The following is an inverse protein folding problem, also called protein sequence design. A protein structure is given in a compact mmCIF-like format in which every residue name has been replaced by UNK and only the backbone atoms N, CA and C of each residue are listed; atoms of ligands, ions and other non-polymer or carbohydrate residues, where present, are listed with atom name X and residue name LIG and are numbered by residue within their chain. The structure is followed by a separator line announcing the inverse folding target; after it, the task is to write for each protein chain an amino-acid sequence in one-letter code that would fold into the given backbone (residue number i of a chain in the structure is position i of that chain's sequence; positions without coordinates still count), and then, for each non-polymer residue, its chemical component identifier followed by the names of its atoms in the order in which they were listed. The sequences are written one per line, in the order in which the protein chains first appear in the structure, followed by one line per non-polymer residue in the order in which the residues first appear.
data_IF_709299534409
#
_entry.id   IF_709299534409
#
_cell.length_a   1.000
_cell.length_b   1.000
_cell.length_c   1.000
_cell.angle_alpha   90.00
_cell.angle_beta   90.00
_cell.angle_gamma   90.00
#
_symmetry.space_group_name_H-M   'P 1'
#
loop_
_entity.id
_entity.type
_entity.pdbx_description
1 polymer ?
#
# COMPACT_ATOMS: atom_id res chain seq x y z
N UNK A 1 38.40 57.62 -16.68
CA UNK A 1 37.54 56.85 -16.57
C UNK A 1 37.28 55.53 -16.87
N UNK A 2 37.59 54.56 -17.22
CA UNK A 2 37.28 53.34 -17.81
C UNK A 2 36.30 52.23 -17.69
N UNK A 3 35.50 52.34 -18.71
CA UNK A 3 34.31 51.53 -19.26
C UNK A 3 34.92 50.13 -19.63
N UNK A 4 33.69 49.94 -18.47
CA UNK A 4 32.99 48.62 -18.41
C UNK A 4 31.89 47.99 -19.25
N UNK A 5 32.35 47.03 -20.16
CA UNK A 5 31.36 46.56 -20.90
C UNK A 5 30.54 45.20 -19.77
N UNK A 6 29.21 45.48 -19.69
CA UNK A 6 28.63 44.09 -19.23
C UNK A 6 28.51 43.16 -20.36
N UNK A 7 28.34 41.90 -20.10
CA UNK A 7 28.21 40.64 -20.23
C UNK A 7 27.27 39.92 -19.79
N UNK A 8 26.26 40.13 -20.44
CA UNK A 8 24.85 39.27 -19.90
C UNK A 8 24.93 37.67 -19.99
N UNK A 9 25.45 36.89 -19.83
CA UNK A 9 25.42 35.78 -19.73
C UNK A 9 23.67 35.11 -19.49
N UNK A 10 23.00 34.93 -20.73
CA UNK A 10 21.80 33.89 -20.57
C UNK A 10 22.01 32.78 -20.36
N UNK A 11 22.47 31.75 -19.64
CA UNK A 11 22.49 30.62 -19.52
C UNK A 11 20.96 29.92 -19.63
N UNK A 12 20.62 29.66 -20.71
CA UNK A 12 19.07 28.68 -20.46
C UNK A 12 19.45 27.47 -20.53
N UNK A 13 18.86 26.55 -19.50
CA UNK A 13 18.68 25.29 -19.12
C UNK A 13 16.90 25.04 -19.40
N UNK A 14 17.36 24.67 -20.83
CA UNK A 14 15.92 24.06 -21.08
C UNK A 14 16.03 22.31 -21.27
N UNK A 15 15.72 21.67 -20.27
CA UNK A 15 16.63 19.64 -19.45
C UNK A 15 15.55 19.67 -20.27
N UNK A 16 15.41 19.66 -21.68
CA UNK A 16 14.75 18.00 -22.64
C UNK A 16 14.31 17.09 -22.00
N UNK A 17 13.50 16.84 -21.54
CA UNK A 17 13.06 14.99 -20.85
C UNK A 17 12.58 14.37 -21.91
N UNK A 18 13.35 14.39 -23.31
CA UNK A 18 12.97 13.30 -24.16
C UNK A 18 13.48 11.94 -24.14
N UNK A 19 12.36 11.33 -24.38
CA UNK A 19 12.80 9.65 -24.55
C UNK A 19 13.94 9.26 -25.26
N UNK A 20 14.71 8.74 -25.00
CA UNK A 20 16.20 8.33 -25.33
C UNK A 20 15.87 6.66 -26.38
N UNK A 21 15.38 6.67 -27.60
CA UNK A 21 16.01 5.55 -28.48
C UNK A 21 17.58 5.01 -28.09
N UNK A 22 17.64 4.17 -27.24
CA UNK A 22 19.31 3.39 -26.94
C UNK A 22 19.47 3.61 -25.62
N UNK A 23 18.68 4.25 -24.79
CA UNK A 23 18.97 3.85 -23.23
C UNK A 23 19.45 2.38 -22.59
N UNK A 24 20.54 2.29 -22.35
CA UNK A 24 20.95 1.04 -21.67
C UNK A 24 19.98 0.64 -20.04
N UNK A 25 20.25 -0.45 -19.69
CA UNK A 25 19.83 -0.82 -18.77
C UNK A 25 19.91 -0.22 -17.71
N UNK A 26 21.48 0.25 -17.32
CA UNK A 26 22.14 0.35 -16.51
C UNK A 26 21.92 2.40 -16.44
N UNK A 27 21.66 2.89 -17.69
CA UNK A 27 21.37 4.52 -17.32
C UNK A 27 19.71 4.63 -16.92
N UNK A 28 18.74 3.67 -17.50
CA UNK A 28 17.84 3.64 -17.22
C UNK A 28 17.42 3.24 -15.36
N UNK A 29 18.12 2.46 -15.03
CA UNK A 29 18.31 1.84 -13.40
C UNK A 29 18.42 3.34 -13.06
N UNK A 30 20.07 3.90 -13.40
CA UNK A 30 20.39 4.80 -12.67
C UNK A 30 19.29 6.14 -12.01
N UNK A 31 18.88 6.12 -13.81
CA UNK A 31 17.23 7.30 -13.84
C UNK A 31 16.70 6.59 -12.71
N UNK A 32 15.99 5.41 -12.85
CA UNK A 32 14.88 4.54 -11.69
C UNK A 32 15.53 5.20 -9.98
N UNK A 33 16.56 4.64 -9.92
CA UNK A 33 17.11 5.07 -8.70
C UNK A 33 17.43 6.42 -7.82
N UNK A 34 17.19 7.19 -8.76
CA UNK A 34 16.78 8.84 -8.49
C UNK A 34 15.45 8.78 -8.00
N UNK A 35 14.34 8.16 -8.06
CA UNK A 35 13.10 8.07 -8.08
C UNK A 35 12.28 6.98 -6.70
N UNK A 36 13.44 6.14 -7.16
CA UNK A 36 12.65 4.70 -6.40
C UNK A 36 13.78 3.97 -5.87
N UNK A 37 13.48 3.24 -4.29
CA UNK A 37 14.47 2.94 -3.81
C UNK A 37 14.06 1.34 -3.57
N UNK A 38 14.67 0.06 -3.52
CA UNK A 38 14.61 -0.89 -3.22
C UNK A 38 13.56 -1.04 -1.74
N UNK A 39 12.60 -2.25 -1.63
CA UNK A 39 11.82 -2.27 -0.27
C UNK A 39 12.67 -2.79 0.85
N UNK A 40 12.75 -1.63 1.96
CA UNK A 40 13.67 -2.26 2.91
C UNK A 40 12.71 -3.62 3.42
N UNK A 41 13.69 -4.45 4.00
CA UNK A 41 13.14 -6.39 4.92
C UNK A 41 11.79 -5.79 5.62
N UNK A 42 11.94 -4.71 6.30
CA UNK A 42 10.69 -4.51 7.18
C UNK A 42 10.56 -2.82 7.70
N UNK A 43 9.71 -2.79 7.97
CA UNK A 43 8.81 -1.06 7.72
C UNK A 43 9.27 -0.48 10.05
N UNK A 44 10.57 -0.51 10.03
CA UNK A 44 11.28 -0.06 11.37
C UNK A 44 9.72 0.94 11.90
N UNK A 45 9.45 0.97 13.39
CA UNK A 45 8.74 1.37 14.25
C UNK A 45 9.42 1.70 15.63
N UNK A 46 9.75 2.70 15.57
CA UNK A 46 10.57 4.07 16.93
C UNK A 46 9.50 3.28 18.15
N UNK A 47 7.90 3.42 18.12
CA UNK A 47 7.28 3.42 19.04
C UNK A 47 6.52 2.41 18.92
N UNK A 48 6.13 1.15 18.37
CA UNK A 48 6.23 -0.24 18.15
C UNK A 48 7.38 -0.94 17.78
N UNK A 49 8.64 -1.28 18.26
CA UNK A 49 9.77 -2.02 17.85
C UNK A 49 9.24 -3.59 17.01
N UNK A 50 9.68 -3.83 16.42
CA UNK A 50 9.13 -5.07 15.86
C UNK A 50 10.05 -6.28 16.68
N UNK A 51 9.51 -7.16 17.28
CA UNK A 51 9.98 -8.09 17.89
C UNK A 51 9.32 -9.71 17.48
N UNK A 52 10.22 -10.54 17.77
CA UNK A 52 9.42 -12.30 16.78
C UNK A 52 8.40 -12.77 17.44
N UNK A 53 8.14 -12.09 19.45
CA UNK A 53 6.97 -12.32 19.91
C UNK A 53 6.34 -11.73 19.45
N UNK A 54 6.07 -9.92 19.53
CA UNK A 54 4.93 -9.24 18.86
C UNK A 54 4.33 -9.77 17.29
N UNK A 55 5.65 -10.23 16.64
CA UNK A 55 4.73 -11.05 15.11
C UNK A 55 4.34 -12.02 15.33
N UNK A 56 4.68 -12.98 16.70
CA UNK A 56 4.10 -14.18 16.45
C UNK A 56 2.94 -14.35 17.18
N UNK A 57 2.67 -13.30 18.15
CA UNK A 57 1.13 -12.61 18.70
C UNK A 57 0.18 -12.21 17.61
N UNK A 58 0.77 -11.32 16.69
CA UNK A 58 -0.07 -10.16 15.60
C UNK A 58 -0.32 -11.44 14.35
N UNK A 59 0.35 -12.35 14.06
CA UNK A 59 0.36 -13.40 13.44
C UNK A 59 -0.94 -14.10 13.79
N UNK A 60 -0.73 -14.68 14.95
CA UNK A 60 -2.49 -15.03 15.59
C UNK A 60 -3.82 -14.85 15.38
N UNK A 61 -3.38 -13.39 16.21
CA UNK A 61 -4.69 -12.01 15.83
C UNK A 61 -4.99 -11.87 14.33
N UNK A 62 -3.91 -11.90 13.61
CA UNK A 62 -4.38 -11.96 12.00
C UNK A 62 -5.37 -12.71 11.39
N UNK A 63 -5.25 -13.82 11.42
CA UNK A 63 -6.15 -14.83 11.55
C UNK A 63 -7.06 -15.54 12.47
N UNK A 64 -7.20 -15.04 13.58
CA UNK A 64 -8.45 -15.32 14.56
C UNK A 64 -9.21 -14.67 14.48
N UNK A 65 -10.17 -15.62 13.80
CA UNK A 65 -11.85 -14.85 13.50
C UNK A 65 -12.57 -14.84 14.91
N UNK A 66 -12.22 -15.19 16.12
CA UNK A 66 -12.74 -14.90 17.43
C UNK A 66 -12.66 -13.36 17.74
N UNK A 67 -11.99 -12.45 16.73
CA UNK A 67 -12.12 -11.13 16.76
C UNK A 67 -12.91 -10.17 16.17
N UNK A 68 -13.71 -10.86 15.53
CA UNK A 68 -15.01 -10.68 15.24
C UNK A 68 -16.23 -10.74 15.89
N UNK A 69 -17.68 -10.14 16.18
CA UNK A 69 -18.57 -10.56 17.03
C UNK A 69 -20.04 -11.92 16.86
N UNK A 70 -19.31 -12.37 15.50
CA UNK A 70 -19.85 -13.60 15.31
C UNK A 70 -19.06 -14.53 14.95
N UNK A 71 -17.18 -14.81 15.72
CA UNK A 71 -16.40 -15.90 15.32
C UNK A 71 -16.03 -16.11 14.32
N UNK A 72 -16.57 -15.42 12.87
CA UNK A 72 -16.36 -15.87 11.78
C UNK A 72 -15.19 -15.14 10.63
N UNK A 73 -15.05 -13.45 11.31
CA UNK A 73 -14.74 -12.72 10.18
C UNK A 73 -13.12 -12.47 11.20
N UNK A 74 -12.27 -12.54 10.31
CA UNK A 74 -10.66 -12.33 10.45
C UNK A 74 -10.04 -10.74 9.83
N UNK A 75 -8.76 -10.64 9.82
CA UNK A 75 -7.91 -10.34 8.90
C UNK A 75 -7.59 -10.67 7.90
N UNK A 76 -7.42 -11.78 7.78
CA UNK A 76 -7.23 -12.69 6.51
C UNK A 76 -8.74 -13.20 5.78
N UNK A 77 -9.60 -12.32 6.24
CA UNK A 77 -10.77 -12.65 5.45
C UNK A 77 -10.77 -12.10 4.53
N UNK A 78 -10.41 -10.94 4.55
CA UNK A 78 -10.49 -9.63 3.48
C UNK A 78 -9.70 -9.38 2.89
N UNK A 79 -8.00 -9.50 3.90
CA UNK A 79 -6.76 -9.32 3.19
C UNK A 79 -5.58 -10.67 3.00
N UNK A 80 -6.56 -11.87 2.47
CA UNK A 80 -5.70 -12.58 2.31
C UNK A 80 -4.43 -12.88 1.93
N UNK A 81 -3.52 -13.56 2.98
CA UNK A 81 -2.21 -13.36 2.50
C UNK A 81 -1.43 -13.91 1.49
N UNK A 82 -1.97 -15.31 1.45
CA UNK A 82 -1.70 -16.08 0.04
C UNK A 82 -2.11 -15.47 -1.22
N UNK A 83 -3.21 -15.06 -1.27
CA UNK A 83 -3.64 -13.80 -2.38
C UNK A 83 -3.01 -12.58 -1.99
N UNK A 84 -2.27 -12.02 -2.18
CA UNK A 84 -1.52 -10.73 -1.96
C UNK A 84 -2.54 -9.74 -1.66
N UNK A 85 -2.99 -10.09 -0.27
CA UNK A 85 -3.06 -9.26 1.07
C UNK A 85 -4.76 -8.73 0.76
N UNK A 86 -5.68 -9.23 -0.35
CA UNK A 86 -7.01 -8.43 -0.18
C UNK A 86 -7.55 -9.66 -1.01
N UNK A 87 -9.08 -9.43 -1.42
CA UNK A 87 -10.10 -10.92 -1.33
C UNK A 87 -10.50 -10.70 -3.15
N UNK A 88 -9.69 -9.80 -3.54
CA UNK A 88 -10.53 -9.78 -4.88
C UNK A 88 -11.43 -9.14 -5.22
N UNK A 89 -12.41 -8.78 -4.34
CA UNK A 89 -13.86 -8.23 -4.73
C UNK A 89 -13.86 -6.74 -4.61
N UNK A 90 -14.76 -6.26 -5.25
CA UNK A 90 -15.20 -4.82 -5.40
C UNK A 90 -15.30 -4.60 -3.97
N UNK A 91 -15.62 -4.76 -3.47
CA UNK A 91 -15.75 -4.24 -1.63
C UNK A 91 -16.03 -5.09 -1.07
N UNK A 92 -15.29 -5.39 0.33
CA UNK A 92 -15.71 -6.83 1.18
C UNK A 92 -16.76 -7.18 1.76
N UNK A 93 -16.86 -8.29 2.25
CA UNK A 93 -18.08 -8.84 2.92
C UNK A 93 -18.33 -8.37 4.49
N UNK A 94 -18.92 -7.78 5.51
CA UNK A 94 -18.70 -7.91 7.17
C UNK A 94 -19.25 -9.40 7.36
N UNK A 95 -19.26 -8.85 8.79
CA UNK A 95 -19.62 -10.37 9.78
C UNK A 95 -21.16 -10.68 9.52
N UNK A 96 -21.81 -9.57 9.26
CA UNK A 96 -23.37 -10.40 8.65
C UNK A 96 -23.58 -9.89 7.05
N UNK A 97 -22.40 -10.27 6.25
CA UNK A 97 -22.55 -10.24 4.78
C UNK A 97 -22.87 -8.81 4.16
N UNK A 98 -23.30 -7.95 4.86
CA UNK A 98 -23.21 -6.45 4.46
C UNK A 98 -21.96 -5.66 4.17
N UNK A 99 -21.70 -5.33 2.75
CA UNK A 99 -20.48 -5.01 1.67
C UNK A 99 -20.20 -3.50 2.46
N UNK A 100 -18.60 -3.53 2.32
CA UNK A 100 -18.42 -1.96 2.54
C UNK A 100 -18.38 -0.95 1.55
N UNK A 101 -18.50 0.54 1.55
CA UNK A 101 -18.16 1.43 0.62
C UNK A 101 -16.68 1.67 -0.53
N UNK A 102 -15.43 0.76 0.24
CA UNK A 102 -14.76 0.84 -0.53
C UNK A 102 -14.08 -0.54 -1.07
N UNK A 103 -12.61 -0.83 -1.80
CA UNK A 103 -12.30 -1.96 -2.05
C UNK A 103 -11.23 -1.75 -0.95
N UNK A 104 -10.68 -3.22 -0.54
CA UNK A 104 -9.96 -3.94 0.30
C UNK A 104 -8.69 -3.64 -0.12
N UNK A 105 -7.66 -2.51 0.44
CA UNK A 105 -6.21 -2.65 -0.39
C UNK A 105 -5.65 -3.83 0.22
N UNK A 106 -4.67 -3.74 -0.62
CA UNK A 106 -3.04 -4.91 -0.08
C UNK A 106 -2.62 -4.81 1.16
N UNK A 107 -2.66 -5.66 2.10
CA UNK A 107 -2.06 -5.47 3.77
C UNK A 107 -0.05 -5.44 3.14
N UNK A 108 -0.18 -6.21 1.97
CA UNK A 108 1.45 -6.18 1.53
C UNK A 108 2.31 -4.68 1.76
N UNK A 109 3.26 -4.33 1.98
CA UNK A 109 4.00 -3.03 2.26
C UNK A 109 3.30 -2.04 2.83
N UNK A 110 2.34 -2.16 3.50
CA UNK A 110 1.27 -1.37 3.77
C UNK A 110 1.82 -0.32 4.85
N UNK A 111 2.71 -1.01 5.57
CA UNK A 111 3.44 -0.30 6.43
C UNK A 111 4.39 0.81 6.21
N UNK A 112 4.61 1.11 4.74
CA UNK A 112 5.58 2.20 4.43
C UNK A 112 4.55 3.43 3.93
N UNK A 113 3.64 3.27 3.97
CA UNK A 113 2.43 4.30 3.46
C UNK A 113 2.69 5.94 4.56
N UNK A 114 2.28 6.52 3.83
CA UNK A 114 2.15 8.05 4.82
C UNK A 114 1.19 7.85 5.94
N UNK A 115 0.05 7.13 5.47
CA UNK A 115 -1.24 7.12 6.27
C UNK A 115 -2.07 5.37 5.46
N UNK A 116 -2.61 5.51 6.44
CA UNK A 116 -3.51 3.96 6.50
C UNK A 116 -4.98 4.60 5.63
N UNK A 117 -5.71 3.44 4.91
CA UNK A 117 -7.22 3.49 4.17
C UNK A 117 -6.98 4.71 2.99
N UNK A 118 -7.61 4.85 2.25
CA UNK A 118 -7.53 5.33 1.04
C UNK A 118 -8.02 6.46 1.09
N UNK A 119 -8.82 7.25 2.56
CA UNK A 119 -8.46 8.44 3.02
C UNK A 119 -7.61 8.97 3.34
N UNK A 120 -6.81 8.17 4.19
CA UNK A 120 -5.85 8.33 5.38
C UNK A 120 -5.92 8.85 6.62
N UNK A 121 -6.96 8.01 7.21
CA UNK A 121 -7.78 8.75 8.63
C UNK A 121 -6.96 7.72 9.41
N UNK A 122 -6.04 7.31 9.63
CA UNK A 122 -4.96 6.59 10.17
C UNK A 122 -4.14 6.53 9.92
N UNK A 123 -2.74 7.11 11.43
CA UNK A 123 -1.31 7.21 10.85
C UNK A 123 -0.89 6.50 10.38
N UNK A 124 -0.68 4.88 10.95
CA UNK A 124 -0.23 3.66 10.71
C UNK A 124 -0.77 2.58 10.56
N UNK A 125 -0.32 1.40 10.49
CA UNK A 125 -0.59 -0.26 10.25
C UNK A 125 -1.24 -0.40 11.93
N UNK A 126 -0.70 0.18 12.93
CA UNK A 126 -1.12 0.10 14.66
C UNK A 126 -2.80 0.26 14.70
N UNK A 127 -2.38 1.87 14.36
CA UNK A 127 -3.67 2.41 14.76
C UNK A 127 -5.36 2.23 13.73
N UNK A 128 -4.62 1.85 12.03
CA UNK A 128 -5.35 1.20 11.21
C UNK A 128 -6.09 0.16 12.02
N UNK A 129 -5.37 -1.19 12.53
CA UNK A 129 -5.93 -2.32 13.25
C UNK A 129 -6.83 -1.93 14.00
N UNK A 130 -7.31 -1.38 14.65
CA UNK A 130 -8.31 -0.91 15.69
C UNK A 130 -10.04 -0.70 14.50
N UNK A 131 -9.65 0.13 13.43
CA UNK A 131 -10.80 0.48 13.45
C UNK A 131 -11.33 -0.94 12.30
N UNK A 132 -11.30 -1.73 11.53
CA UNK A 132 -12.14 -3.19 11.33
C UNK A 132 -12.57 -3.90 12.47
N UNK A 133 -12.02 -3.76 13.39
CA UNK A 133 -12.74 -5.06 14.51
C UNK A 133 -13.92 -4.02 15.18
N UNK A 134 -14.28 -2.66 15.13
CA UNK A 134 -15.16 -2.36 15.78
C UNK A 134 -16.22 -1.55 14.64
N UNK A 135 -15.81 -1.93 13.44
CA UNK A 135 -16.51 -1.35 12.30
C UNK A 135 -17.59 -2.11 12.48
N UNK A 136 -19.22 -1.86 12.43
CA UNK A 136 -20.35 -2.61 12.57
C UNK A 136 -20.52 -3.18 10.85
N UNK A 137 -19.84 -2.63 9.68
CA UNK A 137 -19.71 -3.52 8.67
C UNK A 137 -18.78 -4.66 7.99
N UNK A 138 -17.78 -4.56 9.35
CA UNK A 138 -16.54 -5.28 9.06
C UNK A 138 -16.55 -6.30 10.24
N UNK A 139 -16.04 -6.51 11.12
CA UNK A 139 -15.62 -7.24 12.46
C UNK A 139 -16.96 -7.04 13.48
N UNK A 140 -17.24 -5.72 13.47
CA UNK A 140 -18.63 -5.59 14.23
C UNK A 140 -18.58 -5.59 15.80
N UNK A 141 -17.62 -5.93 16.39
CA UNK A 141 -17.23 -5.58 18.14
C UNK A 141 -18.37 -4.44 18.52
N UNK A 142 -18.69 -4.23 19.60
CA UNK A 142 -19.39 -3.49 19.94
C UNK A 142 -18.45 -2.54 20.81
N UNK A 143 -17.61 -2.95 21.50
CA UNK A 143 -16.57 -2.07 22.18
C UNK A 143 -15.08 -2.30 22.32
N UNK A 144 -14.00 -1.61 22.57
CA UNK A 144 -13.13 -2.09 22.93
C UNK A 144 -12.76 -2.95 23.72
N UNK A 145 -13.04 -3.07 25.15
CA UNK A 145 -13.89 -3.90 26.38
C UNK A 145 -14.17 -5.20 26.11
N UNK A 146 -15.09 -5.35 24.99
CA UNK A 146 -15.46 -6.61 24.58
C UNK A 146 -14.42 -7.44 23.97
N UNK A 147 -13.68 -6.41 23.09
CA UNK A 147 -12.85 -6.98 22.41
C UNK A 147 -11.51 -8.04 23.17
N UNK A 148 -11.21 -7.20 24.59
CA UNK A 148 -10.42 -7.16 25.39
C UNK A 148 -11.15 -8.70 26.72
N UNK A 149 -12.44 -8.57 27.01
CA UNK A 149 -12.93 -9.72 27.66
C UNK A 149 -12.87 -10.83 26.95
N UNK A 150 -13.18 -10.83 25.69
CA UNK A 150 -13.11 -12.28 24.67
C UNK A 150 -11.93 -13.09 24.43
N UNK A 151 -10.65 -11.54 24.55
CA UNK A 151 -9.13 -12.39 24.44
C UNK A 151 -9.00 -13.13 25.90
N UNK A 152 -9.31 -12.20 26.78
CA UNK A 152 -9.00 -12.75 28.30
C UNK A 152 -9.57 -14.19 28.55
N UNK A 153 -10.86 -14.38 27.74
CA UNK A 153 -11.43 -16.21 28.08
C UNK A 153 -10.30 -16.96 27.48
N UNK A 154 -9.96 -16.62 26.49
CA UNK A 154 -8.43 -17.79 25.98
C UNK A 154 -7.43 -17.99 26.75
N UNK A 155 -7.49 -19.04 27.99
CA UNK A 155 -6.19 -19.13 28.01
C UNK A 155 -4.80 -19.19 27.41
N UNK A 156 -4.80 -19.54 26.51
CA UNK A 156 -3.51 -19.16 25.84
C UNK A 156 -3.19 -17.91 25.32
N UNK A 157 -3.92 -17.11 25.37
CA UNK A 157 -3.54 -15.69 24.90
C UNK A 157 -2.73 -14.97 26.00
N UNK A 158 -2.83 -15.17 27.38
CA UNK A 158 -2.57 -14.33 28.11
C UNK A 158 -0.36 -15.02 28.55
N UNK A 159 -0.43 -16.06 28.33
CA UNK A 159 1.28 -15.81 27.96
C UNK A 159 1.98 -15.47 26.83
N UNK A 160 1.17 -15.27 25.67
CA UNK A 160 1.94 -14.68 24.24
C UNK A 160 1.65 -13.01 24.45
N UNK A 161 0.95 -12.27 25.33
CA UNK A 161 1.22 -11.19 25.26
C UNK A 161 2.11 -10.48 26.67
N UNK A 162 2.11 -11.40 27.62
CA UNK A 162 3.52 -11.73 28.36
C UNK A 162 4.86 -11.76 27.58
N UNK A 163 4.58 -12.39 26.89
CA UNK A 163 5.93 -12.61 25.67
C UNK A 163 6.40 -11.19 25.20
N UNK A 164 5.54 -10.76 24.50
CA UNK A 164 5.31 -9.36 23.41
C UNK A 164 5.57 -8.23 24.05
N UNK A 165 4.96 -8.21 25.73
CA UNK A 165 4.69 -7.09 26.44
C UNK A 165 5.06 -7.10 27.78
N UNK A 166 6.55 -7.52 27.83
CA UNK A 166 6.74 -7.64 29.18
C UNK A 166 6.92 -6.35 30.22
N UNK A 167 6.56 -7.04 31.26
CA UNK A 167 6.63 -5.78 32.33
C UNK A 167 5.53 -5.14 32.81
N UNK A 168 4.08 -5.30 31.75
CA UNK A 168 2.98 -5.21 31.93
C UNK A 168 1.96 -5.86 32.85
N UNK A 169 1.20 -5.29 34.02
CA UNK A 169 0.76 -6.28 34.99
C UNK A 169 -0.72 -7.06 33.83
N UNK A 170 -1.37 -5.93 33.03
CA UNK A 170 -2.36 -6.49 32.12
C UNK A 170 -2.06 -6.22 31.12
N UNK A 171 -1.60 -7.32 30.06
CA UNK A 171 -0.82 -7.17 29.05
C UNK A 171 -2.05 -7.19 27.66
N UNK A 172 -2.98 -7.92 28.21
CA UNK A 172 -4.19 -8.20 27.29
C UNK A 172 -4.88 -6.75 26.94
N UNK A 173 -4.53 -5.98 26.34
CA UNK A 173 -5.12 -3.79 25.75
C UNK A 173 -5.05 -4.19 24.32
N UNK A 174 -6.36 -3.42 24.34
CA UNK A 174 -6.63 -3.14 23.29
C UNK A 174 -6.00 -2.78 21.69
N UNK A 175 -4.72 -1.71 22.58
CA UNK A 175 -3.71 -0.96 22.03
C UNK A 175 -2.65 -1.70 22.08
N UNK A 176 -2.15 -3.02 22.99
CA UNK A 176 -1.59 -4.43 22.26
C UNK A 176 -2.28 -5.09 21.64
N UNK A 177 -3.21 -5.32 20.75
CA UNK A 177 -4.00 -6.28 20.14
C UNK A 177 -3.68 -5.42 18.64
N UNK A 178 -3.59 -4.11 18.28
CA UNK A 178 -3.34 -3.32 17.67
C UNK A 178 -1.68 -3.26 17.21
N UNK A 179 -0.68 -3.17 18.31
CA UNK A 179 0.62 -2.93 18.21
C UNK A 179 0.94 -4.67 17.87
N UNK A 180 0.59 -5.95 18.37
CA UNK A 180 0.61 -7.17 17.83
C UNK A 180 0.55 -7.37 16.57
N UNK A 181 -0.55 -7.13 15.74
CA UNK A 181 -1.28 -6.93 14.17
C UNK A 181 0.30 -5.76 13.72
N UNK A 182 0.36 -4.76 14.06
CA UNK A 182 1.02 -3.93 12.92
C UNK A 182 2.43 -4.57 13.07
N UNK A 183 2.91 -5.03 14.09
CA UNK A 183 4.25 -5.50 14.42
C UNK A 183 4.40 -6.41 13.29
N UNK A 184 3.53 -7.42 13.30
CA UNK A 184 3.23 -8.40 11.84
C UNK A 184 3.10 -8.18 10.76
N UNK A 185 2.20 -6.89 10.49
CA UNK A 185 2.42 -6.19 9.32
C UNK A 185 3.34 -5.84 8.70
N UNK A 186 4.26 -4.99 9.62
CA UNK A 186 5.91 -4.25 9.34
C UNK A 186 6.81 -5.35 8.44
N UNK A 187 6.17 -6.51 8.56
CA UNK A 187 6.97 -7.43 8.39
C UNK A 187 6.62 -8.30 6.77
N UNK A 188 4.93 -7.75 6.64
CA UNK A 188 4.17 -8.14 5.32
C UNK A 188 4.93 -7.41 3.79
N UNK A 189 7.02 -7.75 3.51
CA UNK A 189 7.32 -7.13 2.92
C UNK A 189 7.27 -8.08 1.38
N UNK A 190 7.21 -7.39 0.10
CA UNK A 190 7.25 -8.62 -1.15
C UNK A 190 8.25 -7.79 -2.01
N UNK A 191 9.50 -8.01 -1.75
CA UNK A 191 10.28 -7.37 -2.96
C UNK A 191 9.93 -8.24 -4.10
N UNK A 192 10.31 -7.68 -5.36
CA UNK A 192 9.89 -7.70 -6.64
C UNK A 192 11.03 -7.81 -7.58
N UNK A 193 11.32 -8.59 -8.98
CA UNK A 193 12.24 -7.62 -9.97
C UNK A 193 12.83 -6.52 -9.81
N UNK A 194 11.77 -6.10 -9.71
CA UNK A 194 12.02 -4.53 -9.79
C UNK A 194 13.06 -4.15 -8.73
N UNK A 195 12.66 -4.40 -7.83
CA UNK A 195 14.08 -4.43 -6.33
C UNK A 195 15.27 -4.84 -6.76
N UNK A 196 15.21 -6.13 -7.16
CA UNK A 196 16.38 -6.58 -8.09
C UNK A 196 17.44 -5.82 -8.88
N UNK A 197 16.33 -5.09 -9.73
CA UNK A 197 16.84 -4.44 -10.63
C UNK A 197 17.31 -3.26 -10.38
N UNK A 198 16.53 -2.31 -9.32
CA UNK A 198 17.43 -1.17 -8.82
C UNK A 198 18.39 -1.57 -7.62
N UNK A 199 18.38 -2.67 -7.25
CA UNK A 199 19.92 -3.03 -6.58
C UNK A 199 21.07 -3.91 -7.74
N UNK A 200 20.54 -3.17 -8.86
CA UNK A 200 22.24 -3.98 -9.45
C UNK A 200 22.35 -4.70 -10.48
N UNK A 201 20.88 -5.24 -10.93
CA UNK A 201 20.81 -6.32 -11.74
C UNK A 201 19.70 -6.24 -12.93
N UNK A 202 20.55 -5.76 -13.74
CA UNK A 202 19.82 -4.90 -15.13
C UNK A 202 19.36 -6.28 -15.88
N UNK A 203 19.47 -7.54 -15.85
CA UNK A 203 18.77 -8.25 -15.77
C UNK A 203 17.31 -8.89 -15.67
N UNK A 204 17.29 -8.51 -14.35
CA UNK A 204 16.11 -8.55 -13.23
C UNK A 204 14.78 -8.07 -14.33
N UNK A 205 14.74 -7.66 -15.00
CA UNK A 205 13.61 -7.03 -16.02
C UNK A 205 14.10 -7.50 -17.69
N UNK A 206 13.15 -7.52 -18.19
CA UNK A 206 13.11 -8.14 -19.27
C UNK A 206 12.91 -6.91 -20.48
N UNK A 207 13.17 -6.85 -21.93
CA UNK A 207 13.04 -5.44 -22.31
C UNK A 207 11.95 -4.52 -22.51
N UNK A 208 11.07 -5.43 -22.72
CA UNK A 208 9.58 -4.37 -22.91
C UNK A 208 9.12 -4.20 -20.99
N UNK A 209 9.74 -4.45 -20.24
CA UNK A 209 9.31 -4.22 -19.04
C UNK A 209 10.62 -2.92 -18.81
N UNK A 210 11.52 -3.00 -19.20
CA UNK A 210 12.49 -1.75 -18.80
C UNK A 210 11.65 -0.80 -20.14
N UNK A 211 11.02 -0.55 -20.91
CA UNK A 211 10.63 0.07 -22.17
C UNK A 211 9.22 0.15 -21.30
N UNK A 212 8.47 -0.71 -20.48
CA UNK A 212 7.47 0.33 -19.71
C UNK A 212 7.76 0.95 -18.90
N UNK A 213 8.97 0.71 -17.79
CA UNK A 213 9.71 1.56 -16.74
C UNK A 213 10.49 2.78 -17.25
N UNK A 214 10.83 3.24 -17.98
CA UNK A 214 11.13 4.44 -19.03
C UNK A 214 9.78 5.21 -19.71
N UNK A 215 8.95 4.50 -19.77
CA UNK A 215 7.51 4.91 -20.36
C UNK A 215 7.20 5.65 -19.13
N UNK A 216 7.00 5.06 -18.18
CA UNK A 216 5.82 5.51 -16.67
C UNK A 216 6.76 6.13 -16.60
N UNK A 217 8.05 6.50 -16.57
CA UNK A 217 8.71 7.79 -15.97
C UNK A 217 8.98 9.14 -16.21
N UNK A 218 8.74 9.05 -17.96
CA UNK A 218 8.83 9.77 -19.11
C UNK A 218 7.45 10.61 -19.64
N UNK A 219 6.27 9.44 -19.09
CA UNK A 219 4.54 10.10 -19.15
C UNK A 219 4.75 11.03 -17.63
N UNK A 220 5.31 10.92 -16.85
CA UNK A 220 4.83 11.64 -15.77
C UNK A 220 4.27 11.13 -14.32
N UNK A 221 4.22 9.67 -14.79
CA UNK A 221 3.58 8.64 -13.70
C UNK A 221 4.16 8.99 -11.79
N UNK A 222 5.15 9.04 -12.29
CA UNK A 222 6.16 8.88 -11.16
C UNK A 222 5.90 10.64 -10.17
N UNK A 223 5.68 11.46 -10.65
CA UNK A 223 4.63 12.48 -10.37
C UNK A 223 4.63 11.96 -8.42
N UNK A 224 3.47 11.12 -8.80
CA UNK A 224 2.42 10.71 -7.68
C UNK A 224 3.07 9.23 -6.87
N UNK A 225 3.41 8.17 -8.11
CA UNK A 225 3.83 6.87 -8.21
C UNK A 225 5.56 7.13 -7.54
N UNK A 226 6.42 7.15 -6.67
CA UNK A 226 7.61 6.80 -6.46
C UNK A 226 7.99 6.57 -5.04
N UNK A 227 9.20 6.56 -4.79
CA UNK A 227 9.51 6.14 -3.13
C UNK A 227 9.82 4.00 -3.73
N UNK A 228 9.79 4.00 -2.30
CA UNK A 228 10.04 2.15 -2.43
C UNK A 228 8.62 1.86 -2.56
N UNK A 229 7.71 2.31 -2.44
CA UNK A 229 6.27 1.57 -2.38
C UNK A 229 5.48 1.93 -4.00
N UNK A 230 6.33 2.43 -4.68
CA UNK A 230 5.81 2.81 -6.12
C UNK A 230 4.58 3.97 -5.64
N UNK A 231 4.60 4.48 -5.01
CA UNK A 231 2.67 5.18 -4.23
C UNK A 231 3.22 5.17 -2.55
N UNK A 232 1.75 5.43 -2.25
CA UNK A 232 1.36 5.50 -1.06
C UNK A 232 2.47 6.66 0.08
N UNK A 233 2.86 7.80 -0.52
CA UNK A 233 3.54 9.01 -0.14
C UNK A 233 3.23 9.84 0.28
N UNK A 234 1.46 10.13 -0.57
CA UNK A 234 1.04 11.53 -0.57
C UNK A 234 -0.45 11.36 -0.93
N UNK A 235 -1.39 12.30 -0.81
CA UNK A 235 -2.58 12.63 -1.12
C UNK A 235 -2.51 13.62 -2.23
N UNK A 236 -3.51 12.83 -3.31
CA UNK A 236 -3.64 13.48 -4.52
C UNK A 236 -5.12 13.43 -5.16
N UNK A 237 -5.81 14.52 -6.02
CA UNK A 237 -6.67 14.48 -6.54
C UNK A 237 -7.11 13.36 -7.30
N UNK A 238 -8.14 12.63 -7.53
CA UNK A 238 -8.59 11.53 -8.55
C UNK A 238 -9.06 12.73 -9.61
N UNK A 239 -8.56 12.61 -10.43
CA UNK A 239 -8.68 13.30 -11.94
C UNK A 239 -8.13 15.12 -12.02
N UNK A 240 -6.95 14.98 -11.48
CA UNK A 240 -6.52 16.25 -11.08
C UNK A 240 -6.44 16.90 -12.65
N UNK A 241 -6.10 16.52 -13.49
CA UNK A 241 -6.39 17.43 -15.29
C UNK A 241 -7.97 17.43 -15.44
N UNK A 242 -8.52 16.28 -15.85
CA UNK A 242 -9.74 16.23 -15.93
C UNK A 242 -10.42 15.45 -15.03
N UNK A 243 -11.52 16.32 -14.63
CA UNK A 243 -12.47 15.92 -13.53
C UNK A 243 -12.98 14.10 -13.57
N UNK A 244 -12.72 13.41 -12.44
CA UNK A 244 -13.09 12.32 -12.55
C UNK A 244 -14.29 12.28 -11.64
N UNK A 245 -15.35 11.45 -12.66
CA UNK A 245 -16.62 11.30 -11.87
C UNK A 245 -17.09 10.04 -10.87
N UNK A 246 -16.65 10.82 -9.58
CA UNK A 246 -16.62 9.90 -8.37
C UNK A 246 -18.12 11.01 -6.95
N UNK A 247 -18.48 9.97 -6.57
CA UNK A 247 -19.27 10.23 -5.51
C UNK A 247 -18.41 10.06 -3.91
N UNK A 248 -17.50 9.73 -3.73
CA UNK A 248 -17.05 9.20 -2.43
C UNK A 248 -15.79 10.53 -2.24
N UNK A 249 -16.36 11.38 -1.80
CA UNK A 249 -15.66 12.37 -1.38
C UNK A 249 -14.17 12.12 -0.56
N UNK A 250 -13.59 11.42 -0.74
CA UNK A 250 -12.14 11.01 -0.30
C UNK A 250 -11.93 11.41 1.10
N UNK A 251 -10.68 11.95 1.24
CA UNK A 251 -9.95 12.43 2.39
C UNK A 251 -11.15 14.07 2.88
N UNK A 252 -11.56 14.43 1.86
CA UNK A 252 -13.06 15.64 2.80
C UNK A 252 -13.64 14.93 3.77
N UNK A 253 -14.07 13.28 3.64
CA UNK A 253 -14.92 13.10 4.84
C UNK A 253 -13.73 13.24 6.04
N UNK A 254 -12.54 13.06 6.30
CA UNK A 254 -11.60 12.64 7.17
C UNK A 254 -11.47 14.49 7.64
N UNK A 255 -11.21 15.13 6.94
CA UNK A 255 -10.60 16.87 7.18
C UNK A 255 -11.91 17.73 7.30
N UNK A 256 -12.84 17.71 6.87
CA UNK A 256 -14.08 18.48 6.53
C UNK A 256 -14.05 19.57 6.02
N UNK A 257 -12.54 19.28 4.99
CA UNK A 257 -12.35 20.38 3.76
C UNK A 257 -12.72 20.06 2.68
N UNK A 258 -13.92 21.10 1.93
CA UNK A 258 -14.08 20.88 0.60
C UNK A 258 -12.95 20.97 -0.88
N UNK A 259 -12.11 21.78 -0.44
CA UNK A 259 -10.65 21.61 -1.03
C UNK A 259 -9.95 20.14 -1.36
N UNK A 260 -10.34 19.43 -0.47
CA UNK A 260 -10.22 17.97 -0.33
C UNK A 260 -10.57 16.90 -1.12
N UNK A 261 -11.89 17.39 -1.58
CA UNK A 261 -13.03 16.63 -2.09
C UNK A 261 -12.44 15.57 -3.34
N UNK A 262 -12.51 14.79 -3.01
CA UNK A 262 -11.77 13.47 -4.45
C UNK A 262 -10.42 13.16 -4.38
N UNK A 263 -9.16 13.91 -3.13
CA UNK A 263 -8.24 13.48 -3.02
C UNK A 263 -8.11 12.03 -2.06
N UNK A 264 -7.71 11.02 -2.57
CA UNK A 264 -7.17 9.76 -2.00
C UNK A 264 -5.56 9.63 -1.48
N UNK A 265 -5.08 8.59 -0.99
CA UNK A 265 -3.77 8.56 -0.47
C UNK A 265 -3.70 8.01 -1.83
N UNK A 266 -2.67 8.70 -2.51
CA UNK A 266 -1.64 7.19 -3.76
C UNK A 266 -1.54 6.48 -3.44
N UNK A 267 -2.56 5.12 -3.96
CA UNK A 267 -2.11 3.33 -3.93
C UNK A 267 -0.30 3.51 -4.02
N UNK A 268 -0.04 2.58 -3.64
CA UNK A 268 1.10 1.64 -3.56
C UNK A 268 0.67 0.73 -5.06
N UNK A 269 1.80 0.87 -6.38
CA UNK A 269 1.66 -0.46 -6.93
C UNK A 269 2.39 -1.46 -6.87
N UNK A 270 2.73 -1.80 -5.62
CA UNK A 270 3.12 -2.70 -5.53
C UNK A 270 2.60 -3.79 -5.43
N UNK A 271 2.71 -4.95 -6.21
CA UNK A 271 1.75 -6.19 -6.74
C UNK A 271 0.40 -5.57 -7.05
N UNK A 272 0.08 -4.59 -7.74
CA UNK A 272 -0.85 -4.12 -8.44
C UNK A 272 -1.20 -5.42 -9.33
N UNK A 273 -0.64 -5.67 -10.30
CA UNK A 273 -0.79 -6.85 -10.86
C UNK A 273 -1.80 -7.94 -10.35
N UNK A 274 -1.92 -8.12 -9.09
CA UNK A 274 -2.64 -9.46 -8.26
C UNK A 274 -4.07 -8.37 -7.42
N UNK A 275 -3.82 -7.40 -7.88
CA UNK A 275 -5.05 -6.46 -6.95
C UNK A 275 -6.23 -5.94 -7.68
N UNK A 276 -6.69 -6.50 -8.58
CA UNK A 276 -8.08 -6.54 -8.88
C UNK A 276 -8.71 -6.43 -8.40
N UNK A 277 -9.86 -5.81 -8.30
CA UNK A 277 -10.51 -4.53 -9.61
C UNK A 277 -9.99 -3.54 -8.81
N UNK A 278 -9.63 -2.47 -9.74
CA UNK A 278 -8.68 -1.16 -8.97
C UNK A 278 -9.55 -0.10 -8.85
N UNK A 279 -9.16 0.87 -8.38
CA UNK A 279 -9.59 2.51 -7.50
C UNK A 279 -10.25 2.01 -6.27
N UNK A 280 -10.82 3.06 -5.74
CA UNK A 280 -10.93 3.11 -4.61
C UNK A 280 -12.64 2.56 -3.99
N UNK A 281 -13.24 2.03 -5.06
CA UNK A 281 -14.60 1.17 -4.99
C UNK A 281 -14.37 0.11 -5.95
N UNK A 282 -13.39 -0.30 -6.37
CA UNK A 282 -13.41 -1.58 -7.15
C UNK A 282 -14.24 -1.89 -8.63
N UNK A 283 -14.33 -0.11 -9.19
CA UNK A 283 -14.95 -0.04 -10.30
C UNK A 283 -14.18 -0.34 -11.47
N UNK A 284 -12.84 -0.59 -11.53
CA UNK A 284 -12.35 -0.86 -12.82
C UNK A 284 -11.67 -2.65 -12.70
N UNK A 285 -12.19 -3.40 -13.74
CA UNK A 285 -11.88 -4.46 -13.92
C UNK A 285 -10.34 -5.29 -14.48
N UNK A 286 -9.83 -4.26 -15.13
CA UNK A 286 -8.51 -4.92 -15.87
C UNK A 286 -6.97 -3.59 -15.85
N UNK A 287 -6.03 -3.91 -15.63
CA UNK A 287 -4.84 -3.32 -15.33
C UNK A 287 -4.28 -1.97 -16.77
N UNK A 288 -5.37 -2.70 -17.79
CA UNK A 288 -4.76 -2.06 -18.94
C UNK A 288 -5.76 -0.71 -19.52
N UNK A 289 -7.38 -1.07 -18.52
CA UNK A 289 -7.79 0.23 -18.28
C UNK A 289 -8.03 0.73 -17.42
N UNK A 290 -7.16 0.30 -15.85
CA UNK A 290 -6.91 1.32 -15.02
C UNK A 290 -5.38 2.34 -15.77
N UNK A 291 -4.74 1.85 -16.33
CA UNK A 291 -3.68 2.70 -16.98
C UNK A 291 -3.99 3.79 -18.13
N UNK A 292 -5.50 3.43 -18.95
CA UNK A 292 -5.96 4.39 -19.49
C UNK A 292 -6.66 5.30 -18.76
N UNK A 293 -7.18 5.49 -17.97
CA UNK A 293 -8.10 6.01 -16.87
C UNK A 293 -6.89 6.92 -16.32
N UNK A 294 -5.82 6.37 -15.43
CA UNK A 294 -4.73 7.59 -15.14
C UNK A 294 -4.19 8.24 -16.09
N UNK A 295 -3.55 8.11 -16.76
CA UNK A 295 -2.73 8.66 -18.25
C UNK A 295 -3.92 9.70 -18.60
N UNK A 296 -5.33 9.28 -18.61
CA UNK A 296 -6.14 10.50 -18.95
C UNK A 296 -6.58 11.48 -18.08
N UNK A 297 -7.16 10.79 -16.76
CA UNK A 297 -7.45 11.62 -15.93
C UNK A 297 -6.11 12.78 -14.89
N UNK A 298 -5.61 12.20 -14.65
CA UNK A 298 -4.28 12.25 -13.92
C UNK A 298 -3.24 13.21 -14.83
N UNK A 299 -3.23 12.86 -16.05
CA UNK A 299 -2.07 14.00 -17.06
C UNK A 299 -2.79 14.62 -18.20
N UNK A 300 -3.97 13.77 -18.41
CA UNK A 300 -4.51 14.57 -19.96
C UNK A 300 -3.74 13.93 -21.02
N UNK A 301 -3.61 12.29 -21.16
CA UNK A 301 -3.00 11.50 -22.19
C UNK A 301 -3.43 10.72 -22.53
N UNK A 302 -3.82 10.65 -23.91
CA UNK A 302 -4.14 9.57 -24.36
C UNK A 302 -2.80 8.66 -24.76
N UNK A 303 -2.88 7.09 -24.39
CA UNK A 303 -1.51 6.16 -24.13
C UNK A 303 -2.64 5.37 -25.69
N UNK A 304 -1.56 5.10 -26.13
CA UNK A 304 -1.47 3.69 -27.31
C UNK A 304 -1.24 2.52 -26.84
N UNK A 305 -1.73 1.50 -27.76
CA UNK A 305 -2.26 0.15 -27.06
C UNK A 305 -0.32 -0.46 -26.55
N UNK A 306 0.36 0.09 -27.58
CA UNK A 306 1.94 -0.02 -27.30
C UNK A 306 2.52 0.24 -25.97
N UNK A 307 2.16 1.69 -25.54
CA UNK A 307 2.48 2.10 -24.45
C UNK A 307 1.70 1.79 -23.32
N UNK A 308 0.35 1.17 -23.39
CA UNK A 308 -0.13 0.81 -22.18
C UNK A 308 0.59 -0.55 -21.82
N UNK A 309 0.54 -1.53 -23.00
CA UNK A 309 1.22 -3.01 -22.87
C UNK A 309 2.58 -2.61 -22.20
N UNK A 310 3.57 -2.12 -22.56
CA UNK A 310 5.22 -1.90 -21.77
C UNK A 310 4.31 -1.04 -20.68
N UNK A 311 3.86 -0.57 -20.20
CA UNK A 311 3.53 0.30 -18.67
C UNK A 311 3.25 -1.43 -18.25
N UNK A 312 2.05 -2.28 -18.54
CA UNK A 312 1.64 -2.95 -18.16
C UNK A 312 2.53 -3.85 -17.92
N UNK A 313 3.42 -4.34 -18.77
CA UNK A 313 4.55 -5.34 -18.33
C UNK A 313 5.78 -4.76 -17.09
N UNK A 314 5.99 -3.31 -17.10
CA UNK A 314 6.70 -2.94 -15.81
C UNK A 314 5.34 -3.37 -14.99
N UNK A 315 4.47 -3.02 -14.64
CA UNK A 315 3.43 -3.29 -13.34
C UNK A 315 3.85 -4.69 -12.87
N UNK A 316 3.61 -5.40 -14.27
CA UNK A 316 3.77 -7.09 -13.41
C UNK A 316 5.17 -6.86 -13.18
N UNK A 317 6.01 -6.68 -13.17
CA UNK A 317 7.41 -6.80 -12.62
C UNK A 317 7.46 -5.79 -11.30
N UNK A 318 6.33 -5.71 -10.58
CA UNK A 318 6.22 -5.36 -9.38
C UNK A 318 5.49 -5.98 -8.11
N UNK A 319 5.12 -7.25 -8.98
CA UNK A 319 4.52 -7.95 -8.28
C UNK A 319 5.40 -9.01 -7.72
N UNK A 320 5.49 -8.86 -6.38
CA UNK A 320 6.62 -9.69 -5.46
C UNK A 320 6.42 -11.24 -4.75
N UNK A 321 7.30 -11.30 -4.30
CA UNK A 321 8.09 -12.96 -3.65
C UNK A 321 7.32 -12.80 -2.25
N UNK A 322 6.09 -13.55 -2.50
CA UNK A 322 5.33 -13.67 -0.57
C UNK A 322 6.09 -14.82 -0.13
N UNK A 323 6.65 -14.54 1.44
CA UNK A 323 7.11 -15.65 2.03
C UNK A 323 6.26 -16.49 2.87
N UNK A 324 5.86 -17.91 1.97
CA UNK A 324 5.03 -18.47 2.33
C UNK A 324 5.51 -19.11 3.93
N UNK A 325 6.47 -19.21 4.36
CA UNK A 325 6.46 -19.55 5.82
C UNK A 325 6.48 -18.42 6.71
N UNK A 326 6.77 -17.16 6.35
CA UNK A 326 6.05 -16.09 7.45
C UNK A 326 4.60 -15.82 7.61
N UNK A 327 3.78 -16.10 6.45
CA UNK A 327 2.32 -16.16 5.88
C UNK A 327 1.79 -17.48 6.68
N UNK A 328 2.56 -18.23 6.97
CA UNK A 328 1.94 -19.61 7.37
C UNK A 328 0.87 -19.72 8.50
N UNK A 329 -1.05 -19.96 8.30
CA UNK A 329 -1.26 -19.93 9.13
C UNK A 329 -0.98 -20.79 10.49
N UNK A 330 -1.23 -19.85 11.22
CA UNK A 330 -0.77 -20.56 12.89
C UNK A 330 -2.22 -21.14 13.38
N UNK A 331 -1.24 -21.93 14.32
CA UNK A 331 -2.49 -22.70 15.60
C UNK A 331 -2.43 -21.49 16.73
N UNK A 332 -3.94 -21.66 16.68
CA UNK A 332 -4.89 -20.81 17.57
C UNK A 332 -4.63 -21.06 18.74
N UNK A 333 -4.54 -20.05 19.91
CA UNK A 333 -4.60 -20.27 20.92
C UNK A 333 -6.01 -21.15 21.69
N UNK A 334 -5.66 -21.60 22.37
CA UNK A 334 -7.01 -22.30 23.23
C UNK A 334 -6.94 -22.08 24.35
#
# INVERSE_FOLDING_TARGET
MRRFRCFAVLLAIFGTLGKAEGESPAELRARAAAIFSPLPPVAESKENPVTEEKIRLGRMLYYDARLSVNDKIACNSCHQLDRFGVDNEKTSPGHDGRRGDRNSPSTYNAAFHIAQFWDGRARDVEEQAKGPILNPIEMGMPSEEAVVAKLEKIPGYLPLFRAAFPGQEKPITYDNIARAIGAFERKLVTPSRFDDFLAGNDSALNEQERAGLSKFISIGCVTCHNGPTVGGTMFQKLGLVKPYPTEDPGRAKVTGNEAERGFFKVPSLRNVAKTAPYLHDGSIGTLPEMVRIMAEYQLGRQLSDTDVADIVAFLNALTGRIDAQYIAKPELPR
#
